data_IF_415420233155
#
_entry.id   IF_415420233155
#
_cell.length_a   1.000
_cell.length_b   1.000
_cell.length_c   1.000
_cell.angle_alpha   90.00
_cell.angle_beta   90.00
_cell.angle_gamma   90.00
#
_symmetry.space_group_name_H-M   'P 1'
#
loop_
_entity.id
_entity.type
_entity.pdbx_description
1 polymer ?
#
# COMPACT_ATOMS: atom_id res chain seq x y z
N UNK A 1 -26.01 4.96 -36.34
CA UNK A 1 -25.60 3.30 -36.70
C UNK A 1 -24.69 2.89 -36.20
N UNK A 2 -24.01 3.20 -34.70
CA UNK A 2 -22.56 2.75 -34.50
C UNK A 2 -22.55 1.53 -33.98
N UNK A 3 -22.38 0.64 -34.73
CA UNK A 3 -22.03 -0.94 -34.60
C UNK A 3 -20.22 -0.89 -33.62
N UNK A 4 -20.80 -1.03 -32.13
CA UNK A 4 -20.00 -1.39 -31.57
C UNK A 4 -19.06 -2.97 -31.75
N UNK A 5 -17.98 -2.84 -32.14
CA UNK A 5 -17.23 -3.81 -32.64
C UNK A 5 -16.52 -5.10 -32.06
N UNK A 6 -16.83 -5.94 -32.51
CA UNK A 6 -15.88 -7.31 -31.87
C UNK A 6 -14.28 -7.03 -31.70
N UNK A 7 -13.83 -5.95 -30.33
CA UNK A 7 -12.84 -5.05 -30.59
C UNK A 7 -11.88 -5.84 -29.28
N UNK A 8 -12.70 -6.85 -28.58
CA UNK A 8 -12.05 -7.67 -27.62
C UNK A 8 -11.00 -8.48 -27.54
N UNK A 9 -11.52 -9.29 -28.88
CA UNK A 9 -10.59 -10.68 -29.37
C UNK A 9 -9.69 -10.35 -30.42
N UNK A 10 -9.49 -9.12 -30.77
CA UNK A 10 -8.63 -8.52 -32.13
C UNK A 10 -7.40 -7.57 -31.86
N UNK A 11 -7.07 -7.35 -30.43
CA UNK A 11 -6.44 -6.27 -30.32
C UNK A 11 -4.99 -6.72 -30.04
N UNK A 12 -4.41 -8.06 -29.52
CA UNK A 12 -3.37 -8.48 -28.62
C UNK A 12 -3.23 -9.91 -28.91
N UNK A 13 -3.93 -10.80 -28.99
CA UNK A 13 -3.62 -12.28 -29.74
C UNK A 13 -4.97 -12.52 -30.88
N UNK A 14 -4.38 -12.31 -31.78
CA UNK A 14 -5.35 -12.64 -33.16
C UNK A 14 -5.35 -14.36 -32.79
N UNK A 15 -6.17 -14.63 -33.75
CA UNK A 15 -6.78 -15.97 -33.83
C UNK A 15 -5.78 -16.59 -34.57
N UNK A 16 -4.48 -16.46 -35.40
CA UNK A 16 -3.28 -17.61 -35.68
C UNK A 16 -2.80 -17.30 -34.70
N UNK A 17 -1.71 -16.42 -34.02
CA UNK A 17 -1.45 -16.26 -32.67
C UNK A 17 -1.79 -17.58 -31.46
N UNK A 18 -2.95 -17.31 -31.51
CA UNK A 18 -4.01 -17.95 -30.60
C UNK A 18 -3.88 -19.72 -31.15
N UNK A 19 -3.55 -20.51 -32.31
CA UNK A 19 -3.04 -21.22 -33.24
C UNK A 19 -2.00 -21.71 -32.75
N UNK A 20 -0.73 -20.71 -33.32
CA UNK A 20 0.37 -21.09 -32.52
C UNK A 20 0.68 -21.53 -31.01
N UNK A 21 0.13 -20.76 -30.55
CA UNK A 21 0.29 -20.96 -28.71
C UNK A 21 -0.74 -22.42 -28.70
N UNK A 22 -1.55 -22.47 -28.99
CA UNK A 22 -2.03 -24.15 -28.88
C UNK A 22 -1.16 -25.35 -29.37
N UNK A 23 -0.49 -25.42 -30.04
CA UNK A 23 0.41 -26.09 -30.64
C UNK A 23 1.77 -26.49 -29.97
N UNK A 24 1.79 -25.57 -29.22
CA UNK A 24 3.57 -25.61 -28.53
C UNK A 24 3.25 -26.77 -27.34
N UNK A 25 4.40 -27.85 -27.27
CA UNK A 25 3.96 -28.96 -26.48
C UNK A 25 4.47 -28.56 -24.80
N UNK A 26 5.58 -27.82 -24.84
CA UNK A 26 6.25 -27.59 -23.98
C UNK A 26 6.26 -25.87 -23.36
N UNK A 27 6.42 -25.64 -22.02
CA UNK A 27 6.34 -24.37 -21.27
C UNK A 27 7.05 -23.26 -22.17
N UNK A 28 8.31 -23.69 -22.02
CA UNK A 28 9.19 -23.07 -23.04
C UNK A 28 9.18 -22.91 -24.30
N UNK A 29 8.76 -23.67 -25.07
CA UNK A 29 8.31 -23.35 -26.55
C UNK A 29 7.06 -22.44 -26.66
N UNK A 30 5.89 -22.69 -25.26
CA UNK A 30 5.03 -21.56 -25.38
C UNK A 30 5.50 -20.13 -25.29
N UNK A 31 6.23 -19.76 -24.19
CA UNK A 31 6.67 -18.79 -23.58
C UNK A 31 8.04 -18.04 -24.97
N UNK A 32 8.40 -18.62 -25.16
CA UNK A 32 9.51 -18.36 -26.64
C UNK A 32 8.52 -17.88 -27.75
N UNK A 33 7.08 -18.21 -28.63
CA UNK A 33 6.15 -17.88 -28.61
C UNK A 33 5.83 -16.73 -28.34
N UNK A 34 5.12 -16.64 -27.27
CA UNK A 34 4.64 -15.50 -26.51
C UNK A 34 5.62 -14.36 -26.76
N UNK A 35 6.72 -14.76 -26.38
CA UNK A 35 7.64 -13.07 -26.14
C UNK A 35 7.81 -12.35 -27.81
N UNK A 36 8.15 -13.75 -28.86
CA UNK A 36 7.72 -12.65 -30.10
C UNK A 36 6.76 -12.37 -30.40
N UNK A 37 5.52 -12.67 -30.17
CA UNK A 37 3.82 -12.24 -30.13
C UNK A 37 3.70 -11.11 -29.41
N UNK A 38 4.22 -10.94 -28.54
CA UNK A 38 4.42 -9.70 -27.47
C UNK A 38 5.31 -8.88 -28.40
N UNK A 39 6.25 -9.02 -28.92
CA UNK A 39 7.41 -8.37 -29.08
C UNK A 39 8.35 -7.81 -28.22
N UNK A 40 8.78 -8.73 -27.12
CA UNK A 40 9.75 -8.86 -26.31
C UNK A 40 11.10 -8.89 -26.96
N UNK A 41 11.86 -7.64 -26.47
CA UNK A 41 13.14 -7.53 -27.14
C UNK A 41 14.29 -8.98 -26.83
N UNK A 42 14.77 -8.80 -25.23
CA UNK A 42 15.18 -9.49 -24.82
C UNK A 42 14.88 -9.62 -23.46
N UNK A 43 14.25 -11.02 -22.48
CA UNK A 43 13.73 -11.09 -21.53
C UNK A 43 14.80 -10.72 -20.35
N UNK A 44 16.24 -11.67 -21.09
CA UNK A 44 17.05 -12.38 -20.20
C UNK A 44 17.78 -10.65 -19.57
N UNK A 45 17.27 -9.69 -20.48
CA UNK A 45 17.79 -8.37 -20.17
C UNK A 45 17.08 -6.95 -19.88
N UNK A 46 16.00 -7.57 -19.42
CA UNK A 46 14.63 -6.58 -19.42
C UNK A 46 13.98 -7.10 -18.35
N UNK A 47 14.06 -6.39 -17.08
CA UNK A 47 13.24 -7.39 -15.76
C UNK A 47 11.49 -6.69 -16.24
N UNK A 48 11.51 -5.53 -16.90
CA UNK A 48 9.85 -5.58 -17.02
C UNK A 48 9.32 -6.44 -18.60
N UNK A 49 10.16 -6.76 -19.23
CA UNK A 49 9.58 -8.09 -20.29
C UNK A 49 10.01 -9.60 -19.90
N UNK A 50 10.73 -9.32 -18.71
CA UNK A 50 10.90 -10.70 -18.21
C UNK A 50 9.30 -10.57 -17.43
N UNK A 51 8.91 -9.69 -16.24
CA UNK A 51 7.90 -10.05 -15.73
C UNK A 51 6.53 -10.02 -16.68
N UNK A 52 6.57 -8.90 -17.84
CA UNK A 52 5.48 -9.40 -18.55
C UNK A 52 5.35 -10.85 -19.20
N UNK A 53 6.39 -11.26 -19.82
CA UNK A 53 6.44 -12.84 -20.10
C UNK A 53 6.11 -13.84 -19.10
N UNK A 54 6.31 -13.32 -18.01
CA UNK A 54 6.06 -14.34 -16.89
C UNK A 54 4.20 -13.92 -16.58
N UNK A 55 3.89 -13.10 -16.77
CA UNK A 55 2.54 -12.95 -16.18
C UNK A 55 1.48 -13.57 -17.31
N UNK A 56 1.72 -13.56 -18.86
CA UNK A 56 1.18 -13.60 -20.21
C UNK A 56 1.39 -15.32 -19.95
N UNK A 57 2.32 -15.52 -19.50
CA UNK A 57 2.60 -17.21 -19.57
C UNK A 57 1.55 -17.67 -18.54
N UNK A 58 1.99 -17.76 -17.40
CA UNK A 58 0.64 -18.01 -16.18
C UNK A 58 -0.42 -17.81 -16.47
N UNK A 59 -1.15 -16.87 -17.00
CA UNK A 59 -2.11 -16.57 -17.52
C UNK A 59 -2.74 -17.86 -18.36
N UNK A 60 -1.89 -17.94 -19.94
CA UNK A 60 -2.20 -18.99 -20.32
C UNK A 60 -2.46 -20.92 -19.79
N UNK A 61 -1.01 -20.88 -18.96
CA UNK A 61 -1.35 -21.65 -18.44
C UNK A 61 -2.48 -22.56 -17.46
N UNK A 62 -3.00 -21.12 -16.81
CA UNK A 62 -4.10 -21.25 -16.27
C UNK A 62 -5.06 -21.32 -17.36
N UNK A 63 -5.52 -20.73 -18.13
CA UNK A 63 -6.29 -21.07 -19.25
C UNK A 63 -5.87 -22.31 -19.80
N UNK A 64 -5.20 -23.05 -19.92
CA UNK A 64 -5.25 -23.94 -20.65
C UNK A 64 -6.05 -25.04 -19.26
N UNK A 65 -5.49 -25.12 -18.27
CA UNK A 65 -5.65 -25.73 -16.73
C UNK A 65 -7.47 -25.43 -16.69
N UNK A 66 -8.12 -24.74 -16.83
CA UNK A 66 -9.35 -24.53 -16.63
C UNK A 66 -10.61 -24.61 -17.93
N UNK A 67 -9.26 -25.14 -19.33
CA UNK A 67 -10.08 -25.96 -20.49
C UNK A 67 -11.22 -25.00 -21.32
N UNK A 68 -10.60 -23.30 -21.02
CA UNK A 68 -10.69 -22.20 -22.21
C UNK A 68 -10.34 -22.66 -23.43
N UNK A 69 -11.73 -22.20 -24.31
CA UNK A 69 -11.35 -21.68 -25.59
C UNK A 69 -10.41 -21.24 -26.33
N UNK A 70 -10.21 -20.54 -27.09
CA UNK A 70 -8.72 -20.20 -27.67
C UNK A 70 -9.61 -18.60 -28.11
N UNK A 71 -10.96 -18.39 -28.26
CA UNK A 71 -11.36 -17.08 -27.90
C UNK A 71 -11.36 -16.75 -26.76
N UNK A 72 -11.87 -17.51 -25.38
CA UNK A 72 -11.99 -17.30 -23.66
C UNK A 72 -10.41 -16.88 -23.53
N UNK A 73 -9.26 -17.41 -23.87
CA UNK A 73 -8.18 -17.67 -23.45
C UNK A 73 -7.57 -15.99 -24.48
N UNK A 74 -7.91 -15.73 -26.04
CA UNK A 74 -7.45 -14.56 -26.43
C UNK A 74 -8.29 -13.16 -25.07
N UNK A 75 -9.71 -13.58 -24.94
CA UNK A 75 -10.22 -13.18 -24.04
C UNK A 75 -9.84 -12.13 -22.78
N UNK A 76 -9.39 -13.66 -22.12
CA UNK A 76 -8.60 -13.31 -20.61
C UNK A 76 -7.55 -12.60 -20.97
N UNK A 77 -6.74 -12.84 -21.88
CA UNK A 77 -5.13 -12.00 -22.15
C UNK A 77 -5.28 -10.79 -22.45
N UNK A 78 -5.93 -10.24 -23.37
CA UNK A 78 -6.92 -9.22 -23.49
C UNK A 78 -7.56 -7.92 -22.45
N UNK A 79 -8.17 -8.68 -21.98
CA UNK A 79 -8.66 -8.18 -19.79
C UNK A 79 -7.58 -8.05 -19.10
N UNK A 80 -6.58 -9.02 -19.40
CA UNK A 80 -5.52 -8.97 -18.66
C UNK A 80 -4.23 -7.82 -18.69
N UNK A 81 -4.04 -7.40 -20.08
CA UNK A 81 -3.40 -6.69 -20.91
C UNK A 81 -3.87 -5.47 -20.17
N UNK A 82 -4.85 -5.12 -20.84
CA UNK A 82 -6.60 -3.80 -20.31
C UNK A 82 -5.91 -3.19 -18.89
N UNK A 83 -6.13 -4.58 -17.94
CA UNK A 83 -6.15 -4.23 -16.34
C UNK A 83 -4.74 -4.00 -16.45
N UNK A 84 -3.70 -4.35 -16.87
CA UNK A 84 -2.41 -3.93 -16.35
C UNK A 84 -1.44 -2.15 -16.75
N UNK A 85 -2.56 -2.46 -18.18
CA UNK A 85 -2.32 -1.25 -18.62
C UNK A 85 -3.18 0.19 -17.74
N UNK A 86 -4.30 -0.10 -17.41
CA UNK A 86 -4.96 0.58 -16.60
C UNK A 86 -4.24 0.93 -14.98
N UNK A 87 -3.16 0.12 -14.50
CA UNK A 87 -2.52 -0.49 -13.18
C UNK A 87 -1.38 0.87 -13.58
N UNK A 88 -0.86 0.48 -14.50
CA UNK A 88 0.83 1.14 -14.37
C UNK A 88 0.25 2.32 -15.45
N UNK A 89 -1.21 2.93 -15.32
CA UNK A 89 -1.45 4.63 -16.00
C UNK A 89 -0.65 5.86 -15.41
N UNK A 90 -0.32 5.51 -13.62
CA UNK A 90 -0.28 6.21 -13.04
C UNK A 90 0.60 5.64 -12.07
N UNK A 91 1.78 6.76 -11.62
CA UNK A 91 2.62 6.00 -9.84
C UNK A 91 1.99 6.15 -8.26
N UNK A 92 0.49 6.85 -8.61
CA UNK A 92 -0.14 6.76 -7.52
C UNK A 92 -1.05 5.51 -7.38
N UNK A 93 -1.04 5.47 -6.06
CA UNK A 93 -2.28 4.08 -5.32
C UNK A 93 -3.65 3.89 -6.77
N UNK A 94 -4.03 3.33 -7.35
CA UNK A 94 -5.19 3.61 -7.98
C UNK A 94 -5.94 1.85 -7.72
N UNK A 95 -5.42 1.28 -6.49
CA UNK A 95 -5.75 -0.46 -6.33
C UNK A 95 -7.43 -0.30 -6.52
N UNK A 96 -8.07 0.18 -5.89
CA UNK A 96 -9.91 0.33 -5.64
C UNK A 96 -10.44 0.99 -7.22
N UNK A 97 -10.05 1.89 -7.79
CA UNK A 97 -10.44 1.97 -9.70
C UNK A 97 -10.29 0.58 -9.86
N UNK A 98 -9.05 0.17 -10.36
CA UNK A 98 -8.47 -0.63 -11.08
C UNK A 98 -9.28 -1.91 -10.82
N UNK A 99 -9.68 -2.42 -9.15
CA UNK A 99 -10.27 -3.58 -9.20
C UNK A 99 -11.89 -3.56 -9.65
N UNK A 100 -12.70 -1.97 -9.47
CA UNK A 100 -14.17 -1.52 -10.37
C UNK A 100 -13.57 -1.57 -11.44
N UNK A 101 -12.67 -0.98 -12.38
CA UNK A 101 -12.34 -1.38 -13.63
C UNK A 101 -12.49 -3.00 -14.50
N UNK A 102 -11.68 -3.49 -13.70
CA UNK A 102 -11.63 -5.18 -14.11
C UNK A 102 -12.94 -5.87 -13.39
N UNK A 103 -13.41 -5.62 -12.82
CA UNK A 103 -14.97 -6.36 -12.23
C UNK A 103 -16.31 -5.57 -13.55
N UNK A 104 -16.05 -4.74 -13.73
CA UNK A 104 -16.95 -3.78 -14.86
C UNK A 104 -16.66 -4.65 -16.11
N UNK A 105 -15.32 -5.25 -16.68
CA UNK A 105 -14.86 -5.76 -17.55
C UNK A 105 -15.00 -6.75 -18.19
N UNK A 106 -15.02 -7.32 -16.58
CA UNK A 106 -15.15 -9.36 -16.27
C UNK A 106 -16.45 -9.30 -16.58
N UNK A 107 -17.46 -8.30 -15.89
CA UNK A 107 -19.38 -8.64 -16.26
C UNK A 107 -19.72 -8.15 -17.34
N UNK A 108 -18.89 -7.59 -18.43
CA UNK A 108 -19.11 -7.70 -20.17
C UNK A 108 -18.59 -8.49 -20.86
N UNK A 109 -18.06 -9.70 -19.95
CA UNK A 109 -17.94 -11.12 -21.00
C UNK A 109 -18.82 -11.76 -20.18
N UNK A 110 -19.48 -11.89 -19.30
CA UNK A 110 -20.18 -12.83 -18.41
C UNK A 110 -21.75 -12.40 -18.82
N UNK A 111 -22.42 -11.70 -19.29
CA UNK A 111 -23.83 -11.35 -19.39
C UNK A 111 -23.79 -11.02 -20.82
N UNK A 112 -24.87 -11.24 -21.29
CA UNK A 112 -25.85 -11.59 -22.80
C UNK A 112 -26.18 -10.37 -23.17
N UNK A 113 -25.66 -9.03 -23.83
CA UNK A 113 -26.05 -8.17 -23.87
C UNK A 113 -25.70 -7.24 -25.22
N UNK A 114 -26.13 -7.81 -26.30
CA UNK A 114 -26.20 -7.52 -27.76
C UNK A 114 -26.86 -5.44 -27.95
N UNK A 115 -26.04 -4.84 -28.15
CA UNK A 115 -24.46 -4.64 -29.40
C UNK A 115 -23.31 -5.12 -28.32
N UNK A 116 -23.24 -4.60 -26.79
CA UNK A 116 -22.61 -4.18 -25.84
C UNK A 116 -21.34 -5.51 -25.29
N UNK A 117 -22.32 -6.64 -24.99
CA UNK A 117 -21.76 -7.86 -24.48
C UNK A 117 -22.14 -9.40 -25.09
N UNK A 118 -21.33 -10.44 -25.54
CA UNK A 118 -21.02 -11.24 -25.71
C UNK A 118 -20.74 -12.18 -24.83
N UNK A 119 -21.95 -13.48 -24.42
CA UNK A 119 -21.78 -14.43 -23.68
C UNK A 119 -20.95 -15.40 -23.63
N UNK A 120 -19.53 -14.89 -23.65
CA UNK A 120 -18.06 -15.56 -23.85
C UNK A 120 -18.04 -16.65 -22.75
N UNK A 121 -17.90 -16.14 -21.29
CA UNK A 121 -17.79 -17.59 -20.38
C UNK A 121 -18.99 -17.41 -19.44
N UNK A 122 -18.90 -18.57 -19.03
CA UNK A 122 -20.01 -19.11 -18.06
C UNK A 122 -19.74 -18.59 -16.76
N UNK A 123 -20.47 -18.58 -15.55
CA UNK A 123 -20.55 -18.06 -14.29
C UNK A 123 -19.52 -18.73 -13.55
N UNK A 124 -19.12 -19.87 -13.88
CA UNK A 124 -17.96 -20.93 -12.78
C UNK A 124 -16.57 -20.09 -13.73
N UNK A 125 -16.81 -19.98 -14.71
CA UNK A 125 -15.25 -19.60 -15.74
C UNK A 125 -14.70 -18.38 -15.15
N UNK A 126 -15.90 -17.35 -14.80
CA UNK A 126 -15.48 -15.88 -14.42
C UNK A 126 -15.23 -15.93 -13.07
N UNK A 127 -16.00 -17.00 -12.32
CA UNK A 127 -15.36 -16.94 -10.89
C UNK A 127 -14.21 -17.11 -10.72
N UNK A 128 -13.60 -18.26 -11.44
CA UNK A 128 -12.30 -18.85 -11.47
C UNK A 128 -11.57 -17.65 -12.48
N UNK A 129 -11.72 -16.81 -13.27
CA UNK A 129 -10.63 -16.23 -13.85
C UNK A 129 -10.99 -14.76 -12.34
N UNK A 130 -12.11 -14.51 -11.89
CA UNK A 130 -11.48 -13.74 -10.91
C UNK A 130 -10.86 -13.70 -9.78
N UNK A 131 -10.92 -14.87 -9.29
CA UNK A 131 -10.16 -15.53 -8.23
C UNK A 131 -8.22 -15.23 -8.44
N UNK A 132 -8.41 -16.35 -10.01
CA UNK A 132 -7.02 -15.86 -10.55
C UNK A 132 -6.57 -14.27 -10.18
N UNK A 133 -7.00 -13.80 -11.29
CA UNK A 133 -6.44 -12.51 -11.09
C UNK A 133 -6.29 -11.31 -9.90
N UNK A 134 -7.27 -12.36 -8.44
CA UNK A 134 -6.96 -11.21 -7.34
C UNK A 134 -6.01 -12.32 -6.95
N UNK A 135 -5.84 -13.15 -6.58
CA UNK A 135 -4.85 -13.93 -6.09
C UNK A 135 -2.92 -14.09 -6.84
N UNK A 136 -3.41 -13.58 -7.91
CA UNK A 136 -2.05 -13.63 -8.52
C UNK A 136 -1.91 -11.68 -8.78
N UNK A 137 -2.76 -10.90 -9.71
CA UNK A 137 -2.38 -10.05 -10.09
C UNK A 137 -1.85 -9.20 -9.02
N UNK A 138 -3.41 -8.73 -8.26
CA UNK A 138 -3.48 -7.61 -7.45
C UNK A 138 -3.30 -8.11 -6.00
N UNK A 139 -2.50 -9.40 -5.92
CA UNK A 139 -1.83 -9.82 -4.98
C UNK A 139 -0.57 -9.08 -4.66
N UNK A 140 -0.15 -8.98 -6.03
CA UNK A 140 1.21 -8.51 -6.51
C UNK A 140 1.01 -7.25 -7.19
N UNK A 141 0.39 -6.39 -6.74
CA UNK A 141 -0.06 -5.08 -7.32
C UNK A 141 0.94 -3.58 -7.23
N UNK A 142 1.60 -3.85 -5.77
CA UNK A 142 3.37 -2.70 -5.73
C UNK A 142 4.35 -3.73 -6.36
N UNK A 143 4.08 -4.89 -6.39
CA UNK A 143 5.86 -5.12 -7.39
C UNK A 143 5.64 -4.71 -9.02
N UNK A 144 4.17 -4.64 -9.57
CA UNK A 144 3.76 -4.47 -10.86
C UNK A 144 3.90 -2.59 -10.19
N UNK A 145 3.54 -2.01 -9.89
CA UNK A 145 3.36 -0.51 -9.54
C UNK A 145 4.85 -0.29 -9.80
N UNK A 146 6.00 -1.03 -9.01
CA UNK A 146 7.18 -0.41 -8.54
C UNK A 146 8.11 -0.60 -9.66
N UNK A 147 7.65 -1.78 -10.81
CA UNK A 147 8.41 -2.04 -11.95
C UNK A 147 8.04 -1.04 -13.03
N UNK A 148 6.88 -0.96 -13.36
CA UNK A 148 5.92 -0.45 -14.45
C UNK A 148 5.76 1.05 -14.24
N UNK A 149 6.17 1.75 -13.49
CA UNK A 149 5.45 3.35 -13.08
C UNK A 149 7.18 4.11 -12.68
N UNK A 150 6.96 4.96 -12.90
CA UNK A 150 8.40 5.93 -12.94
C UNK A 150 7.88 6.33 -11.10
N UNK A 151 9.55 5.77 -10.74
CA UNK A 151 9.80 6.40 -9.12
C UNK A 151 9.81 7.81 -9.26
N UNK A 152 8.44 8.63 -8.43
CA UNK A 152 9.01 9.85 -7.80
C UNK A 152 8.97 9.70 -6.48
N UNK A 153 10.57 10.73 -6.73
CA UNK A 153 11.45 10.46 -5.49
C UNK A 153 11.23 12.26 -5.21
N UNK A 154 10.42 12.62 -3.82
CA UNK A 154 10.87 13.46 -3.20
C UNK A 154 12.04 13.71 -2.58
N UNK A 155 12.89 14.79 -2.83
CA UNK A 155 14.09 15.39 -2.18
C UNK A 155 13.92 16.32 -1.56
N UNK A 156 13.92 16.14 0.05
CA UNK A 156 13.28 17.41 1.24
C UNK A 156 14.61 18.16 2.00
N UNK A 157 15.16 19.45 1.24
CA UNK A 157 16.30 19.94 1.87
C UNK A 157 15.69 21.24 2.89
N UNK A 158 15.71 20.35 4.03
CA UNK A 158 14.89 21.19 5.35
C UNK A 158 15.83 22.51 5.46
N UNK A 159 16.29 23.60 5.19
CA UNK A 159 16.49 24.82 5.74
C UNK A 159 16.18 25.48 7.01
N UNK A 160 16.55 25.40 8.41
CA UNK A 160 16.11 25.92 9.86
C UNK A 160 16.38 27.30 9.95
N UNK A 161 15.80 28.09 9.83
CA UNK A 161 15.67 29.33 9.84
C UNK A 161 16.50 29.52 11.32
N UNK A 162 17.41 30.10 11.67
CA UNK A 162 17.53 30.26 13.07
C UNK A 162 18.91 29.71 13.90
N UNK A 163 19.66 28.34 12.72
CA UNK A 163 20.03 27.46 13.21
C UNK A 163 21.77 28.13 12.87
N UNK A 164 22.91 28.67 13.66
CA UNK A 164 24.24 28.35 12.62
C UNK A 164 24.29 27.47 12.34
N UNK A 165 24.87 27.87 10.27
CA UNK A 165 25.24 26.99 9.74
C UNK A 165 26.95 26.53 10.29
N UNK A 166 26.62 25.25 10.91
CA UNK A 166 28.11 25.11 11.82
C UNK A 166 29.11 24.69 10.20
N UNK A 167 30.01 25.47 10.32
CA UNK A 167 31.30 25.37 9.63
C UNK A 167 31.40 23.72 9.39
N UNK A 168 31.63 23.01 8.70
CA UNK A 168 32.02 22.05 8.36
C UNK A 168 33.92 22.35 8.71
N UNK A 169 34.39 22.03 9.50
CA UNK A 169 36.17 22.37 9.75
C UNK A 169 36.44 21.74 7.92
N UNK A 170 37.70 21.97 7.61
CA UNK A 170 38.20 21.64 6.46
C UNK A 170 38.68 19.98 7.18
N UNK A 171 38.69 18.94 6.10
CA UNK A 171 39.06 18.18 6.44
C UNK A 171 40.70 18.42 6.35
N UNK A 172 41.56 17.92 6.80
CA UNK A 172 43.22 18.30 6.50
C UNK A 172 43.57 17.33 5.87
N UNK A 173 43.67 17.66 4.50
CA UNK A 173 44.19 16.90 3.74
C UNK A 173 45.64 16.35 3.33
N UNK A 174 45.41 15.33 3.71
CA UNK A 174 46.60 14.71 3.34
C UNK A 174 46.35 13.12 2.52
N UNK A 175 46.23 13.31 1.08
CA UNK A 175 46.49 12.87 0.19
C UNK A 175 45.78 11.22 -0.16
N UNK A 176 44.85 11.19 -1.04
CA UNK A 176 44.78 9.94 -2.37
C UNK A 176 45.86 9.04 -2.31
N UNK A 177 44.69 7.77 -2.07
CA UNK A 177 44.29 7.20 -3.32
C UNK A 177 43.37 5.75 -3.36
N UNK A 178 42.51 5.49 -4.52
CA UNK A 178 42.22 4.40 -4.24
C UNK A 178 40.77 3.92 -4.26
N UNK A 179 39.61 4.19 -5.23
CA UNK A 179 38.14 4.14 -5.45
C UNK A 179 38.04 2.66 -5.74
N UNK A 180 37.15 2.28 -4.76
CA UNK A 180 35.87 1.82 -5.58
C UNK A 180 34.82 1.78 -4.25
N UNK A 181 33.61 2.06 -4.96
CA UNK A 181 32.31 1.77 -4.33
C UNK A 181 31.67 0.40 -3.90
N UNK A 182 31.31 0.58 -2.72
CA UNK A 182 30.52 -0.71 -2.21
C UNK A 182 29.15 -0.07 -1.90
N UNK A 183 27.86 -0.58 -2.16
CA UNK A 183 26.71 -0.23 -2.15
C UNK A 183 26.06 -0.18 -0.32
N UNK A 184 25.50 1.05 -0.21
CA UNK A 184 24.87 0.95 1.18
C UNK A 184 23.26 0.30 1.26
N UNK A 185 23.77 -0.85 1.40
CA UNK A 185 22.02 -1.74 1.98
C UNK A 185 21.47 -1.33 2.82
N UNK A 186 20.21 -0.62 2.67
CA UNK A 186 19.12 -0.42 3.42
C UNK A 186 18.78 -2.08 4.56
N UNK A 187 19.23 -1.96 5.48
CA UNK A 187 19.18 -3.07 6.61
C UNK A 187 17.60 -2.07 7.73
N UNK A 188 17.04 -3.32 7.53
CA UNK A 188 15.48 -2.96 8.36
C UNK A 188 15.94 -3.45 10.14
N UNK A 189 15.19 -2.41 11.09
CA UNK A 189 15.37 -3.07 12.09
C UNK A 189 14.74 -4.15 12.47
N UNK A 190 15.47 -4.79 13.44
CA UNK A 190 14.95 -5.61 14.65
C UNK A 190 15.53 -5.16 16.05
N UNK A 191 14.76 -5.41 16.87
CA UNK A 191 14.67 -4.57 18.52
C UNK A 191 15.18 -6.40 18.86
N UNK A 192 16.03 -6.10 19.90
CA UNK A 192 16.28 -6.65 20.82
C UNK A 192 17.93 -6.24 22.13
N UNK A 193 17.60 -6.10 23.22
CA UNK A 193 17.84 -5.69 24.38
C UNK A 193 19.06 -6.17 24.52
N UNK A 194 20.00 -5.49 24.95
CA UNK A 194 20.85 -5.94 26.83
C UNK A 194 21.81 -4.90 26.88
N UNK A 195 21.37 -4.27 28.05
CA UNK A 195 22.21 -3.44 28.83
C UNK A 195 23.55 -4.09 29.29
N UNK A 196 24.36 -3.26 29.11
CA UNK A 196 26.30 -3.09 29.89
C UNK A 196 26.50 -1.69 30.26
N UNK A 197 26.58 -1.18 31.41
CA UNK A 197 27.18 -0.38 32.17
C UNK A 197 28.91 -0.48 31.75
N UNK A 198 29.28 0.59 30.86
CA UNK A 198 30.59 1.53 31.05
C UNK A 198 30.42 2.68 31.40
N UNK A 199 30.45 2.88 32.63
CA UNK A 199 31.07 4.43 33.08
C UNK A 199 32.55 4.69 32.71
N UNK A 200 32.47 5.68 31.63
CA UNK A 200 33.56 6.18 31.11
C UNK A 200 34.05 7.59 31.71
N UNK A 201 34.51 7.84 32.64
CA UNK A 201 34.60 9.36 32.80
C UNK A 201 35.72 9.78 31.94
N UNK A 202 34.81 10.70 31.15
CA UNK A 202 35.72 11.91 29.98
C UNK A 202 35.24 12.99 30.36
N UNK A 203 36.09 14.22 30.05
CA UNK A 203 35.29 15.57 30.39
C UNK A 203 34.35 16.21 29.16
N UNK A 204 33.77 16.92 29.49
CA UNK A 204 32.37 17.36 29.06
C UNK A 204 32.29 17.11 27.65
N UNK A 205 31.88 15.84 26.88
CA UNK A 205 31.52 15.97 25.81
C UNK A 205 30.17 16.75 25.71
N UNK A 206 30.48 18.10 24.28
CA UNK A 206 29.00 17.59 23.84
C UNK A 206 27.64 16.79 23.76
N UNK A 207 27.87 15.94 24.10
CA UNK A 207 26.38 15.01 23.97
C UNK A 207 26.32 14.99 25.19
N UNK A 208 27.00 15.03 26.78
CA UNK A 208 27.19 15.08 28.08
C UNK A 208 26.40 16.07 28.49
N UNK A 209 26.28 17.22 27.87
CA UNK A 209 25.73 18.76 27.87
C UNK A 209 24.43 17.99 27.29
N UNK A 210 23.95 18.13 26.03
CA UNK A 210 22.71 17.77 25.67
C UNK A 210 21.97 16.59 26.00
N UNK A 211 22.63 15.79 26.43
CA UNK A 211 22.29 14.68 27.62
C UNK A 211 21.46 15.13 28.99
N UNK A 212 22.42 15.90 29.31
CA UNK A 212 21.94 16.75 30.80
C UNK A 212 20.58 17.30 30.47
N UNK A 213 21.00 18.42 29.64
CA UNK A 213 19.64 19.34 29.24
C UNK A 213 18.66 18.66 28.85
N UNK A 214 18.53 17.78 28.37
CA UNK A 214 17.36 16.41 27.62
C UNK A 214 16.83 16.22 28.77
N UNK A 215 17.42 15.17 29.83
CA UNK A 215 17.22 15.06 31.22
C UNK A 215 16.32 15.79 32.15
N UNK A 216 16.98 17.29 32.09
CA UNK A 216 16.70 18.28 33.01
C UNK A 216 14.77 18.67 32.54
N UNK A 217 15.56 18.67 30.84
CA UNK A 217 13.85 19.49 30.29
C UNK A 217 12.50 18.66 30.50
N UNK A 218 13.15 17.06 30.08
CA UNK A 218 12.18 16.06 30.88
C UNK A 218 11.26 15.86 31.99
N UNK A 219 12.28 16.02 32.89
CA UNK A 219 12.05 16.14 34.17
C UNK A 219 11.15 17.51 34.82
N UNK A 220 11.07 18.17 33.72
CA UNK A 220 10.61 19.44 34.09
C UNK A 220 8.92 19.96 33.96
N UNK A 221 8.91 19.21 32.93
CA UNK A 221 7.47 18.55 31.35
C UNK A 221 6.53 17.53 32.62
N UNK A 222 7.68 16.60 32.77
CA UNK A 222 7.09 15.68 33.58
C UNK A 222 6.37 16.22 35.15
N UNK A 223 7.21 16.88 35.30
CA UNK A 223 6.80 17.27 37.25
C UNK A 223 5.33 18.31 36.50
N UNK A 224 5.56 19.23 35.70
CA UNK A 224 4.13 20.62 35.14
C UNK A 224 3.08 19.09 34.83
N UNK A 225 3.33 18.12 34.73
CA UNK A 225 2.23 17.10 34.12
C UNK A 225 1.50 16.83 35.44
N UNK A 226 2.09 16.05 36.31
CA UNK A 226 2.19 15.31 37.47
C UNK A 226 1.29 16.69 38.28
N UNK A 227 1.38 17.63 38.60
CA UNK A 227 0.51 19.03 38.85
C UNK A 227 -0.58 19.13 38.86
N UNK A 228 -0.15 19.34 36.85
CA UNK A 228 -2.09 19.50 36.60
C UNK A 228 -2.73 18.56 37.00
N UNK A 229 -2.71 17.12 36.29
CA UNK A 229 -3.18 15.72 36.65
C UNK A 229 -3.44 16.37 37.68
N UNK A 230 -2.85 16.18 39.49
CA UNK A 230 -3.41 15.97 40.72
C UNK A 230 -4.77 17.73 41.01
N UNK A 231 -3.75 18.67 40.45
CA UNK A 231 -5.08 20.02 40.24
C UNK A 231 -6.68 19.46 39.77
N UNK A 232 -6.53 18.86 38.27
CA UNK A 232 -7.54 18.06 37.88
C UNK A 232 -8.64 17.32 38.85
N UNK A 233 -8.15 16.18 39.42
CA UNK A 233 -8.55 15.37 40.58
C UNK A 233 -9.15 15.51 41.36
N UNK A 234 -8.57 16.54 42.09
CA UNK A 234 -8.40 17.53 43.27
C UNK A 234 -9.66 18.48 43.22
N UNK A 235 -10.34 19.03 41.82
CA UNK A 235 -11.12 20.06 41.44
C UNK A 235 -12.58 18.97 41.22
N UNK A 236 -12.30 18.20 40.56
CA UNK A 236 -13.13 16.80 40.20
C UNK A 236 -13.59 16.28 41.64
N UNK A 237 -12.71 16.40 42.45
CA UNK A 237 -13.42 15.38 43.78
C UNK A 237 -14.09 16.69 44.65
N UNK A 238 -13.84 17.81 44.57
CA UNK A 238 -14.06 19.19 45.13
C UNK A 238 -15.96 19.40 44.09
N UNK A 239 -16.32 19.05 43.37
CA UNK A 239 -17.23 19.10 42.12
C UNK A 239 -17.96 17.88 43.04
N UNK A 240 -17.82 16.78 43.25
CA UNK A 240 -18.37 15.61 43.18
C UNK A 240 -19.16 15.54 44.65
N UNK A 241 -17.84 16.05 45.72
CA UNK A 241 -18.48 16.84 47.02
C UNK A 241 -19.26 17.37 47.12
N UNK A 242 -19.61 18.64 46.26
CA UNK A 242 -20.21 19.99 46.25
C UNK A 242 -21.56 19.30 45.93
N UNK A 243 -22.01 18.19 45.04
CA UNK A 243 -22.99 17.76 44.51
C UNK A 243 -23.63 16.91 45.53
N UNK A 244 -22.79 15.72 46.03
CA UNK A 244 -23.25 14.59 46.74
C UNK A 244 -23.80 15.51 48.15
N UNK A 245 -23.15 16.92 48.65
CA UNK A 245 -23.58 17.46 49.98
C UNK A 245 -25.06 18.74 49.28
N UNK A 246 -25.30 18.59 48.48
CA UNK A 246 -26.52 19.28 47.54
C UNK A 246 -27.79 18.10 48.01
N UNK A 247 -26.99 16.99 47.83
CA UNK A 247 -27.96 15.61 47.39
C UNK A 247 -28.43 15.55 49.17
N UNK A 248 -27.90 15.37 49.72
CA UNK A 248 -27.27 15.37 51.15
C UNK A 248 -28.44 16.52 52.16
N UNK A 249 -28.99 17.62 51.21
CA UNK A 249 -29.54 18.24 52.22
C UNK A 249 -31.02 17.94 52.17
N UNK A 250 -31.46 18.14 53.69
CA UNK A 250 -32.63 17.70 53.41
C UNK A 250 -34.07 18.46 53.42
N UNK A 251 -34.68 17.69 51.60
CA UNK A 251 -35.84 18.59 51.69
C UNK A 251 -36.88 19.45 52.81
N UNK A 252 -36.45 20.59 52.75
CA UNK A 252 -37.22 21.40 53.39
C UNK A 252 -38.92 21.44 52.50
N UNK A 253 -39.68 20.90 53.23
CA UNK A 253 -41.00 20.71 52.38
C UNK A 253 -41.92 22.47 52.60
N UNK A 254 -42.41 23.14 51.41
CA UNK A 254 -42.94 24.17 51.57
C UNK A 254 -44.15 23.76 52.62
N UNK A 255 -44.93 25.46 52.99
CA UNK A 255 -46.40 24.77 53.45
C UNK A 255 -47.45 24.78 52.93
N UNK A 256 -47.97 23.68 53.16
CA UNK A 256 -48.98 23.91 51.86
C UNK A 256 -50.45 23.24 52.97
N UNK A 257 -51.33 24.16 53.13
CA UNK A 257 -52.78 23.70 53.66
C UNK A 257 -53.20 22.29 53.68
N UNK A 258 -53.49 22.09 55.41
CA UNK A 258 -54.69 20.99 55.46
C UNK A 258 -55.69 21.67 55.58
N UNK A 259 -57.15 21.15 54.22
CA UNK A 259 -58.55 21.70 54.70
C UNK A 259 -58.82 20.13 55.22
N UNK A 260 -59.48 20.09 56.26
CA UNK A 260 -59.88 18.93 57.26
C UNK A 260 -61.54 19.48 57.46
N UNK A 261 -62.84 19.03 56.78
CA UNK A 261 -63.89 19.23 56.32
C UNK A 261 -64.71 18.09 57.68
N UNK A 262 -65.32 18.41 58.31
CA UNK A 262 -66.88 18.15 59.45
C UNK A 262 -65.93 17.10 60.19
N UNK A 263 -66.85 17.50 61.98
CA UNK A 263 -67.81 17.17 61.79
C UNK A 263 -68.63 17.95 63.49
#
# INVERSE_FOLDING_TARGET
MKILQPTCSRKYLDIHSMHRLEKTANVEEMREVLAELLGLGCPELSLRDAITLDLFSHALIFCRQQGFSLEQTSAACALLQDLHKACVATPLGNVEECYRYFTSVLFCHGVRRPPFSIDLFKEEQLLALADYVVNTYFRHFKLYKYVFTPQVRLDLSLTYIGLQQHKLWPEDETEKEGSKEVEEQAVTPQEEELETVVEAEQEPSQVSILRAYIKTQLNKELGQLQQLVEERFKASEERLNSKLTSLEQPFQLPPGKGKNKTK
#
